data_IF_376138149318
#
_entry.id   IF_376138149318
#
_cell.length_a   1.000
_cell.length_b   1.000
_cell.length_c   1.000
_cell.angle_alpha   90.00
_cell.angle_beta   90.00
_cell.angle_gamma   90.00
#
_symmetry.space_group_name_H-M   'P 1'
#
loop_
_entity.id
_entity.type
_entity.pdbx_description
1 polymer ?
#
# COMPACT_ATOMS: atom_id res chain seq x y z
N UNK A 1 24.95 -39.79 4.19
CA UNK A 1 25.30 -38.52 4.41
C UNK A 1 23.97 -37.44 4.76
N UNK A 2 24.21 -37.18 5.89
CA UNK A 2 23.15 -35.75 6.36
C UNK A 2 23.29 -34.90 5.46
N UNK A 3 22.26 -34.68 4.20
CA UNK A 3 22.02 -33.43 3.54
C UNK A 3 21.56 -32.12 5.19
N UNK A 4 22.24 -31.04 5.36
CA UNK A 4 21.90 -29.88 5.57
C UNK A 4 21.33 -29.41 5.18
N UNK A 5 20.30 -28.99 5.63
CA UNK A 5 19.87 -27.82 4.64
C UNK A 5 20.80 -26.43 5.20
N UNK A 6 21.27 -26.01 4.15
CA UNK A 6 22.12 -24.49 4.15
C UNK A 6 21.11 -23.58 4.40
N UNK A 7 20.95 -23.24 5.96
CA UNK A 7 20.20 -22.00 6.35
C UNK A 7 21.28 -20.83 5.28
N UNK A 8 21.00 -20.30 4.32
CA UNK A 8 21.40 -19.43 3.46
C UNK A 8 20.97 -18.13 3.76
N UNK A 9 21.87 -17.56 4.97
CA UNK A 9 21.91 -16.09 5.42
C UNK A 9 21.65 -15.47 4.87
N UNK A 10 21.50 -15.56 3.02
CA UNK A 10 21.61 -14.61 2.34
C UNK A 10 20.16 -13.63 2.26
N UNK A 11 20.45 -12.06 2.45
CA UNK A 11 18.96 -11.09 2.35
C UNK A 11 18.17 -12.28 1.12
N UNK A 12 16.75 -12.98 1.02
CA UNK A 12 16.36 -13.21 0.42
C UNK A 12 15.97 -11.43 -0.39
N UNK A 13 15.82 -11.00 -1.36
CA UNK A 13 15.35 -9.81 -1.85
C UNK A 13 14.05 -10.14 -2.13
N UNK A 14 13.30 -8.93 -1.48
CA UNK A 14 11.83 -8.68 -1.27
C UNK A 14 11.34 -7.94 -2.54
N UNK A 15 10.23 -8.46 -3.35
CA UNK A 15 9.77 -7.94 -4.66
C UNK A 15 8.32 -8.16 -4.63
N UNK A 16 7.64 -7.03 -5.09
CA UNK A 16 6.21 -7.05 -5.41
C UNK A 16 5.64 -8.20 -6.31
N UNK A 17 4.83 -9.09 -5.45
CA UNK A 17 4.31 -10.37 -5.87
C UNK A 17 4.94 -11.73 -5.21
N UNK A 18 6.08 -11.30 -4.25
CA UNK A 18 6.44 -12.30 -3.65
C UNK A 18 5.64 -12.67 -2.41
N UNK A 19 5.30 -13.87 -1.99
CA UNK A 19 4.39 -14.56 -1.22
C UNK A 19 4.91 -14.71 0.18
N UNK A 20 4.19 -13.98 1.31
CA UNK A 20 4.58 -13.83 2.67
C UNK A 20 3.74 -15.14 3.72
N UNK A 21 4.86 -15.50 4.52
CA UNK A 21 4.50 -16.72 5.50
C UNK A 21 4.92 -16.33 6.96
N UNK A 22 3.61 -16.75 7.61
CA UNK A 22 3.89 -16.62 8.88
C UNK A 22 5.29 -17.63 9.47
N UNK A 23 5.59 -17.83 10.60
CA UNK A 23 6.27 -18.34 11.68
C UNK A 23 6.03 -20.08 11.27
N UNK A 24 4.95 -20.00 11.32
CA UNK A 24 4.60 -21.66 11.15
C UNK A 24 4.21 -22.07 10.03
N UNK A 25 4.87 -21.28 8.71
CA UNK A 25 4.91 -21.31 6.75
C UNK A 25 3.66 -21.05 6.83
N UNK A 26 2.34 -20.86 7.37
CA UNK A 26 0.56 -20.07 6.85
C UNK A 26 1.34 -19.39 6.19
N UNK A 27 0.43 -19.00 4.62
CA UNK A 27 0.40 -17.93 3.87
C UNK A 27 -0.28 -16.84 4.40
N UNK A 28 0.62 -15.70 4.36
CA UNK A 28 -0.36 -14.23 5.04
C UNK A 28 -0.80 -14.01 3.75
N UNK A 29 -0.34 -13.61 2.70
CA UNK A 29 -0.64 -13.03 1.39
C UNK A 29 0.46 -12.49 0.08
N UNK A 30 -0.07 -11.66 -0.86
CA UNK A 30 1.16 -11.23 -1.40
C UNK A 30 1.84 -10.11 -1.38
N UNK A 31 2.64 -9.59 -1.61
CA UNK A 31 3.72 -8.24 -1.30
C UNK A 31 2.88 -7.72 -2.63
N UNK A 32 2.03 -6.57 -2.02
CA UNK A 32 1.48 -5.40 -3.98
C UNK A 32 2.44 -4.35 -3.40
N UNK A 33 3.35 -3.38 -2.51
CA UNK A 33 3.81 -2.32 -2.68
C UNK A 33 5.32 -2.48 -1.59
N UNK A 34 5.88 -1.81 -1.97
CA UNK A 34 7.56 -1.47 -1.21
C UNK A 34 7.10 -0.18 -0.77
N UNK A 35 7.42 0.03 0.22
CA UNK A 35 8.23 1.33 0.82
C UNK A 35 9.09 1.61 1.44
N UNK A 36 9.32 3.01 1.84
CA UNK A 36 10.98 3.12 2.52
C UNK A 36 11.05 2.10 4.00
N UNK A 37 10.09 2.04 4.57
CA UNK A 37 10.00 1.75 5.82
C UNK A 37 9.56 0.30 6.12
N UNK A 38 9.54 -0.37 4.49
CA UNK A 38 8.91 -1.93 4.64
C UNK A 38 8.22 -1.93 3.29
N UNK A 39 6.97 -3.18 3.40
CA UNK A 39 6.49 -3.30 2.48
C UNK A 39 4.82 -3.72 2.90
N UNK A 40 3.90 -3.82 1.69
CA UNK A 40 2.29 -4.01 1.79
C UNK A 40 2.56 -5.25 1.49
N UNK A 41 1.21 -5.91 2.10
CA UNK A 41 0.78 -7.19 1.70
C UNK A 41 -0.48 -7.07 1.84
N UNK A 42 -1.42 -7.66 0.49
CA UNK A 42 -2.72 -8.17 -0.13
C UNK A 42 -3.13 -9.52 0.56
N UNK A 43 -3.93 -9.49 1.20
CA UNK A 43 -4.04 -10.56 1.97
C UNK A 43 -5.37 -11.38 1.41
N UNK A 44 -5.97 -10.53 0.17
CA UNK A 44 -7.18 -10.73 -0.80
C UNK A 44 -6.91 -11.61 -2.12
N UNK A 45 -5.66 -11.39 -2.62
CA UNK A 45 -4.91 -11.88 -3.66
C UNK A 45 -5.33 -13.20 -3.86
N UNK A 46 -6.04 -13.39 -5.01
CA UNK A 46 -6.25 -14.82 -5.57
C UNK A 46 -5.08 -15.84 -6.32
N UNK A 47 -4.10 -16.13 -5.29
CA UNK A 47 -3.05 -17.14 -6.05
C UNK A 47 -3.56 -18.60 -6.09
N UNK A 48 -3.12 -18.58 -8.02
CA UNK A 48 -3.36 -19.71 -8.47
C UNK A 48 -2.24 -20.51 -7.88
N UNK A 49 -0.89 -20.46 -7.87
CA UNK A 49 0.21 -20.86 -7.95
C UNK A 49 1.37 -20.24 -7.23
N UNK A 50 2.62 -20.62 -6.56
CA UNK A 50 3.96 -20.03 -6.15
C UNK A 50 4.41 -21.01 -7.00
N UNK A 51 5.91 -20.05 -7.67
CA UNK A 51 6.78 -20.59 -8.77
C UNK A 51 7.81 -20.54 -7.37
N UNK A 52 9.29 -21.58 -7.73
CA UNK A 52 10.45 -21.88 -7.50
C UNK A 52 10.87 -20.93 -6.56
N UNK A 53 10.79 -19.63 -6.93
CA UNK A 53 11.93 -18.39 -6.28
C UNK A 53 10.28 -18.05 -5.57
N UNK A 54 9.13 -18.08 -5.24
CA UNK A 54 8.56 -17.90 -4.51
C UNK A 54 7.37 -16.71 -4.88
N UNK A 55 7.47 -16.15 -5.84
CA UNK A 55 5.83 -15.39 -6.50
C UNK A 55 5.10 -16.52 -6.72
N UNK A 56 3.80 -15.07 -6.24
CA UNK A 56 2.53 -15.84 -6.83
C UNK A 56 2.08 -15.60 -8.13
N UNK A 57 1.61 -16.66 -8.65
CA UNK A 57 0.92 -16.60 -10.19
C UNK A 57 -0.45 -15.81 -9.85
N UNK A 58 -0.57 -14.70 -10.14
CA UNK A 58 -2.17 -14.14 -10.19
C UNK A 58 -2.26 -14.26 -11.36
N UNK A 59 -3.10 -14.90 -12.19
CA UNK A 59 -3.85 -14.49 -13.79
C UNK A 59 -4.11 -13.63 -13.91
N UNK A 60 -3.06 -13.16 -14.22
CA UNK A 60 -2.96 -11.83 -15.48
C UNK A 60 -4.07 -12.58 -16.33
N UNK A 61 -4.95 -11.45 -17.03
CA UNK A 61 -5.19 -11.79 -18.73
C UNK A 61 -4.75 -12.22 -18.88
N UNK A 62 -3.24 -13.52 -19.42
CA UNK A 62 -2.90 -13.22 -20.89
C UNK A 62 -2.64 -12.15 -21.85
N UNK A 63 -1.64 -10.77 -21.31
CA UNK A 63 -0.52 -10.23 -22.25
C UNK A 63 0.50 -10.78 -22.15
N UNK A 64 1.02 -11.28 -23.37
CA UNK A 64 2.26 -11.95 -23.13
C UNK A 64 3.67 -10.98 -22.86
N UNK A 65 4.76 -10.92 -21.82
CA UNK A 65 5.70 -10.06 -22.33
C UNK A 65 6.09 -8.79 -22.02
N UNK A 66 6.31 -9.02 -20.73
CA UNK A 66 7.30 -7.91 -19.94
C UNK A 66 8.42 -7.95 -19.02
N UNK A 67 9.58 -8.39 -19.38
CA UNK A 67 10.42 -8.78 -19.25
C UNK A 67 11.28 -7.25 -19.12
N UNK A 68 11.78 -6.77 -18.15
CA UNK A 68 12.44 -5.63 -17.29
C UNK A 68 12.36 -4.37 -18.15
N UNK A 69 11.28 -3.72 -17.51
CA UNK A 69 11.33 -2.36 -18.33
C UNK A 69 12.73 -1.55 -17.62
N UNK A 70 13.70 -1.62 -18.52
CA UNK A 70 14.59 -0.23 -18.67
C UNK A 70 13.79 1.06 -18.72
N UNK A 71 14.31 2.06 -17.50
CA UNK A 71 13.55 3.36 -18.13
C UNK A 71 13.28 3.87 -19.26
N UNK A 72 12.24 4.63 -20.06
CA UNK A 72 12.06 5.38 -20.89
C UNK A 72 10.63 6.61 -19.96
N UNK A 73 11.15 7.68 -19.56
CA UNK A 73 10.24 8.73 -19.42
C UNK A 73 10.18 9.28 -20.64
N UNK A 74 8.71 9.41 -20.85
CA UNK A 74 7.93 10.28 -21.30
C UNK A 74 6.40 10.22 -22.48
N UNK A 75 5.58 10.71 -21.73
CA UNK A 75 4.04 10.49 -21.80
C UNK A 75 3.24 9.39 -22.30
N UNK A 76 2.53 9.36 -21.12
CA UNK A 76 0.73 9.06 -20.90
C UNK A 76 -0.41 10.04 -19.99
N UNK A 77 -0.54 11.24 -20.65
CA UNK A 77 -1.48 11.90 -19.84
C UNK A 77 -2.75 11.19 -20.30
N UNK A 78 -3.26 10.56 -19.55
CA UNK A 78 -4.87 10.03 -19.67
C UNK A 78 -5.50 10.27 -18.30
N UNK A 79 -5.82 11.54 -17.51
CA UNK A 79 -7.23 11.40 -17.05
C UNK A 79 -8.27 11.10 -17.62
N UNK A 80 -9.47 10.51 -16.91
CA UNK A 80 -10.58 11.06 -16.80
C UNK A 80 -11.29 9.97 -16.15
N UNK A 81 -12.07 9.65 -14.28
CA UNK A 81 -13.11 9.41 -14.17
C UNK A 81 -13.66 7.56 -14.53
N UNK A 82 -14.22 7.11 -13.73
CA UNK A 82 -14.78 7.31 -12.46
C UNK A 82 -14.50 6.05 -11.42
N UNK A 83 -13.56 5.75 -10.51
CA UNK A 83 -14.45 5.07 -9.48
C UNK A 83 -14.82 5.95 -8.12
N UNK A 84 -16.20 6.32 -7.58
CA UNK A 84 -15.93 6.74 -6.32
C UNK A 84 -15.96 4.98 -5.24
N UNK A 85 -15.59 4.77 -4.56
CA UNK A 85 -15.29 3.88 -3.77
C UNK A 85 -15.69 4.84 -2.18
N UNK A 86 -16.89 4.59 -1.76
CA UNK A 86 -17.31 5.16 -0.54
C UNK A 86 -16.29 4.73 0.29
N UNK A 87 -15.40 5.14 0.83
CA UNK A 87 -15.13 5.52 2.06
C UNK A 87 -14.18 4.47 2.83
N UNK A 88 -13.42 3.90 2.40
CA UNK A 88 -12.94 3.28 3.80
C UNK A 88 -11.19 2.99 3.28
N UNK A 89 -10.47 3.58 2.81
CA UNK A 89 -9.06 3.22 2.73
C UNK A 89 -8.16 4.01 2.69
N UNK A 90 -7.51 3.98 3.61
CA UNK A 90 -6.28 4.92 4.35
C UNK A 90 -6.21 5.48 5.26
N UNK A 91 -6.30 4.72 6.66
CA UNK A 91 -6.12 5.44 7.69
C UNK A 91 -4.74 5.84 7.48
N UNK A 92 -4.26 6.91 6.94
CA UNK A 92 -3.09 7.81 7.26
C UNK A 92 -4.23 9.23 8.67
N UNK A 93 -3.42 9.60 9.24
CA UNK A 93 -3.60 10.48 10.24
C UNK A 93 -4.24 11.71 10.00
N UNK A 94 -5.40 11.66 9.12
CA UNK A 94 -6.41 12.62 8.97
C UNK A 94 -6.42 13.86 9.85
N UNK A 95 -6.42 14.71 10.06
CA UNK A 95 -5.93 15.76 10.98
C UNK A 95 -7.02 17.21 10.86
N UNK A 96 -7.81 17.89 11.47
CA UNK A 96 -8.30 19.06 10.55
C UNK A 96 -7.69 20.05 11.22
N UNK A 97 -7.42 21.36 10.96
CA UNK A 97 -6.44 22.54 10.98
C UNK A 97 -8.00 23.74 10.88
N UNK A 98 -7.61 24.49 12.05
CA UNK A 98 -8.15 26.03 11.35
C UNK A 98 -7.38 27.32 10.93
N UNK A 99 -7.76 27.65 9.78
CA UNK A 99 -6.82 28.33 9.68
C UNK A 99 -6.87 29.64 9.79
N UNK A 100 -7.81 30.12 11.04
CA UNK A 100 -8.18 31.33 11.74
C UNK A 100 -7.20 31.49 12.79
N UNK A 101 -7.22 30.50 13.99
CA UNK A 101 -6.59 30.24 14.85
C UNK A 101 -5.34 29.39 14.67
N UNK A 102 -5.17 28.29 14.01
CA UNK A 102 -4.15 27.55 13.77
C UNK A 102 -4.49 26.39 14.69
N UNK A 103 -5.03 25.78 15.17
CA UNK A 103 -5.78 25.13 16.09
C UNK A 103 -5.99 23.43 15.06
N UNK A 104 -5.05 22.77 16.00
CA UNK A 104 -5.48 21.28 15.09
C UNK A 104 -5.98 20.10 15.61
N UNK A 105 -6.27 19.15 15.12
CA UNK A 105 -7.16 17.91 16.04
C UNK A 105 -7.35 17.04 15.36
N UNK A 106 -7.90 15.86 15.85
CA UNK A 106 -8.34 14.53 15.23
C UNK A 106 -9.52 14.40 14.14
N UNK A 107 -9.91 13.80 13.67
CA UNK A 107 -11.02 13.75 12.53
C UNK A 107 -11.53 11.98 12.60
N UNK A 108 -12.10 12.30 13.79
CA UNK A 108 -12.41 10.58 14.45
C UNK A 108 -14.00 10.64 14.02
N UNK A 109 -15.15 11.71 13.72
CA UNK A 109 -16.04 11.93 13.26
C UNK A 109 -16.56 12.56 11.92
N UNK A 110 -15.72 13.39 11.39
CA UNK A 110 -15.56 14.07 10.28
C UNK A 110 -14.98 15.71 10.88
N UNK A 111 -15.34 16.46 9.64
CA UNK A 111 -14.47 18.01 9.59
C UNK A 111 -15.50 18.59 11.11
N UNK A 112 -15.19 19.16 11.85
CA UNK A 112 -16.01 20.03 12.32
C UNK A 112 -16.45 21.24 11.45
N UNK A 113 -17.95 21.91 11.83
CA UNK A 113 -18.28 22.95 11.11
C UNK A 113 -17.74 24.46 11.76
N UNK A 114 -17.53 24.25 12.94
CA UNK A 114 -17.19 25.54 13.67
C UNK A 114 -15.09 25.12 14.66
N UNK A 115 -14.48 25.87 14.39
CA UNK A 115 -13.47 25.82 15.11
C UNK A 115 -13.84 25.55 16.79
N UNK A 116 -13.62 24.77 17.74
CA UNK A 116 -13.98 23.95 18.88
C UNK A 116 -13.16 25.90 19.81
N UNK A 117 -12.21 26.29 19.70
CA UNK A 117 -11.42 26.93 19.98
C UNK A 117 -11.68 28.74 19.80
N UNK A 118 -11.87 28.56 18.45
CA UNK A 118 -11.78 30.32 18.03
C UNK A 118 -13.41 31.02 17.48
N UNK A 119 -14.42 29.78 17.51
CA UNK A 119 -15.66 29.57 16.43
C UNK A 119 -15.45 30.10 15.53
N UNK A 120 -14.42 29.77 14.38
CA UNK A 120 -14.49 30.14 12.97
C UNK A 120 -14.49 28.36 12.10
N UNK A 121 -15.40 29.08 11.21
CA UNK A 121 -16.21 28.16 10.11
C UNK A 121 -14.90 27.97 8.87
N UNK A 122 -13.69 28.35 9.20
CA UNK A 122 -12.47 28.43 8.60
C UNK A 122 -11.82 27.25 9.07
N UNK A 123 -12.69 25.94 8.74
CA UNK A 123 -11.74 24.73 8.90
C UNK A 123 -11.12 23.90 8.29
N UNK A 124 -10.24 23.50 7.55
CA UNK A 124 -9.65 22.68 6.88
C UNK A 124 -9.34 21.21 7.00
N UNK A 125 -9.14 20.27 6.31
CA UNK A 125 -8.49 18.77 6.32
C UNK A 125 -7.46 19.25 5.95
N UNK A 126 -6.43 18.62 6.52
CA UNK A 126 -5.00 18.46 6.38
C UNK A 126 -4.19 17.32 7.02
N UNK A 127 -3.25 17.04 5.86
CA UNK A 127 -2.23 15.63 5.70
C UNK A 127 -1.09 16.33 5.90
N UNK A 128 -0.69 15.60 7.19
CA UNK A 128 1.52 15.44 7.18
C UNK A 128 1.83 14.98 5.68
N UNK A 129 2.58 16.02 5.19
CA UNK A 129 3.43 15.82 3.94
C UNK A 129 4.25 15.40 4.55
#
# INVERSE_FOLDING_TARGET
MSDSPDASDDPIPIETGSVVYDHEGNRLGVIDGLTSEGFEVDTNAEIESVDDEGHAEVSVPDDESAQAAETNDENLYGSEQEHDPGQEFGEGYIMWRCENCGEMGELEDGLPEECPDCGSEEVIKWRED
#
